data_IF_223696350658
#
_entry.id   IF_223696350658
#
_cell.length_a   1.000
_cell.length_b   1.000
_cell.length_c   1.000
_cell.angle_alpha   90.00
_cell.angle_beta   90.00
_cell.angle_gamma   90.00
#
_symmetry.space_group_name_H-M   'P 1'
#
loop_
_entity.id
_entity.type
_entity.pdbx_description
1 polymer ?
#
# COMPACT_ATOMS: atom_id res chain seq x y z
N UNK A 1 -0.71 25.38 -3.14
CA UNK A 1 -0.65 24.34 -2.45
C UNK A 1 -1.53 22.77 -3.22
N UNK A 2 -0.07 22.49 -3.88
CA UNK A 2 -1.20 20.85 -4.65
C UNK A 2 -1.34 20.21 -3.78
N UNK A 3 -3.01 19.87 -3.69
CA UNK A 3 -3.32 18.95 -3.25
C UNK A 3 -3.54 17.87 -3.78
N UNK A 4 -2.93 16.71 -3.20
CA UNK A 4 -2.41 15.72 -4.40
C UNK A 4 -3.95 15.04 -3.53
N UNK A 5 -4.60 15.08 -4.65
CA UNK A 5 -6.35 14.37 -4.70
C UNK A 5 -5.67 12.46 -4.69
N UNK A 6 -5.64 11.82 -4.05
CA UNK A 6 -5.09 10.25 -3.66
C UNK A 6 -6.65 10.13 -5.13
N UNK A 7 -6.09 9.36 -6.15
CA UNK A 7 -7.17 8.78 -6.90
C UNK A 7 -7.04 7.13 -6.86
N UNK A 8 -7.82 6.86 -6.08
CA UNK A 8 -8.15 5.30 -5.88
C UNK A 8 -8.52 4.35 -7.43
N UNK A 9 -8.99 5.23 -8.27
CA UNK A 9 -9.39 4.56 -9.64
C UNK A 9 -8.25 4.39 -10.55
N UNK A 10 -7.13 5.07 -9.98
CA UNK A 10 -5.86 5.17 -10.76
C UNK A 10 -5.35 3.57 -10.27
N UNK A 11 -5.95 2.35 -9.66
CA UNK A 11 -5.65 0.94 -9.00
C UNK A 11 -6.67 0.61 -9.39
N UNK A 12 -5.89 -0.62 -10.29
CA UNK A 12 -6.36 -1.79 -10.58
C UNK A 12 -6.74 -2.79 -9.50
N UNK A 13 -7.79 -2.99 -9.18
CA UNK A 13 -8.21 -3.45 -8.08
C UNK A 13 -8.24 -5.24 -8.44
N UNK A 14 -8.67 -5.54 -9.78
CA UNK A 14 -8.47 -6.95 -10.29
C UNK A 14 -6.91 -7.08 -10.11
N UNK A 15 -6.25 -6.56 -11.11
CA UNK A 15 -4.73 -6.99 -11.26
C UNK A 15 -4.16 -7.03 -9.43
N UNK A 16 -4.73 -6.52 -8.60
CA UNK A 16 -4.19 -6.32 -7.26
C UNK A 16 -4.68 -7.43 -6.18
N UNK A 17 -5.83 -8.16 -6.71
CA UNK A 17 -6.30 -8.85 -5.89
C UNK A 17 -5.91 -10.24 -6.77
N UNK A 18 -5.44 -10.20 -7.46
CA UNK A 18 -4.56 -11.52 -8.59
C UNK A 18 -3.58 -11.38 -8.00
N UNK A 19 -3.05 -10.70 -7.83
CA UNK A 19 -1.34 -10.49 -7.19
C UNK A 19 -1.35 -10.96 -5.94
N UNK A 20 -2.58 -10.35 -5.12
CA UNK A 20 -2.81 -11.08 -3.59
C UNK A 20 -3.34 -12.49 -3.43
N UNK A 21 -3.55 -13.03 -4.74
CA UNK A 21 -3.61 -14.63 -4.45
C UNK A 21 -2.52 -15.47 -4.66
N UNK A 22 -2.06 -14.53 -5.70
CA UNK A 22 -0.19 -15.31 -6.22
C UNK A 22 0.54 -15.37 -4.81
N UNK A 23 0.22 -14.09 -3.75
CA UNK A 23 0.95 -14.10 -2.26
C UNK A 23 0.32 -14.89 -1.47
N UNK A 24 -0.60 -15.86 -1.68
CA UNK A 24 -1.37 -16.73 -0.79
C UNK A 24 -2.02 -15.82 0.27
N UNK A 25 -2.61 -14.42 0.32
CA UNK A 25 -2.72 -13.93 1.22
C UNK A 25 -4.39 -14.46 1.20
N UNK A 26 -5.25 -14.15 2.14
CA UNK A 26 -7.03 -14.34 2.02
C UNK A 26 -7.63 -13.61 1.23
N UNK A 27 -8.30 -14.81 0.09
CA UNK A 27 -8.95 -14.42 -0.77
C UNK A 27 -10.14 -13.68 -0.37
N UNK A 28 -10.63 -13.53 -1.65
CA UNK A 28 -12.06 -12.34 -1.47
C UNK A 28 -11.96 -11.62 -2.38
N UNK A 29 -13.45 -10.75 -2.51
CA UNK A 29 -13.56 -9.74 -3.18
C UNK A 29 -12.89 -8.52 -2.21
N UNK A 30 -12.21 -7.44 -3.12
CA UNK A 30 -11.65 -6.21 -2.41
C UNK A 30 -12.72 -5.04 -2.44
N UNK A 31 -12.74 -4.74 -0.83
CA UNK A 31 -14.18 -4.14 -0.17
C UNK A 31 -13.57 -2.42 0.59
N UNK A 32 -14.04 -1.57 0.89
CA UNK A 32 -13.93 -0.77 1.62
C UNK A 32 -13.13 0.51 1.39
N UNK A 33 -12.70 0.17 0.09
CA UNK A 33 -11.20 0.95 -0.55
C UNK A 33 -11.98 2.86 -0.02
N UNK A 34 -10.87 2.92 0.53
CA UNK A 34 -10.69 4.54 0.73
C UNK A 34 -9.19 5.59 0.90
N UNK A 35 -8.55 6.48 0.85
CA UNK A 35 -7.77 7.21 0.81
C UNK A 35 -7.36 7.33 2.07
N UNK A 36 -6.25 7.07 2.57
CA UNK A 36 -5.33 7.20 3.78
C UNK A 36 -5.16 8.89 3.54
N UNK A 37 -5.49 9.64 4.51
CA UNK A 37 -5.29 11.53 4.64
C UNK A 37 -3.85 11.55 5.42
N UNK A 38 -3.00 12.20 4.82
CA UNK A 38 -2.06 12.39 6.26
C UNK A 38 -0.47 12.31 5.59
N UNK A 39 -0.22 11.88 4.64
CA UNK A 39 0.82 11.36 3.88
C UNK A 39 1.38 12.04 2.63
N UNK A 40 2.34 13.12 2.52
CA UNK A 40 2.34 13.58 1.06
C UNK A 40 3.17 13.45 0.17
N UNK A 41 3.92 12.45 0.13
CA UNK A 41 4.63 11.77 -1.04
C UNK A 41 4.33 10.29 -1.22
N UNK A 42 3.33 9.35 -1.15
CA UNK A 42 3.06 8.08 -1.10
C UNK A 42 1.06 8.12 -1.35
N UNK A 43 1.03 7.47 -2.17
CA UNK A 43 -0.87 6.94 -2.38
C UNK A 43 -0.47 6.26 -1.35
N UNK A 44 -1.45 6.18 -0.23
CA UNK A 44 -1.61 5.19 0.96
C UNK A 44 -3.40 4.85 0.68
N UNK A 45 -3.84 3.87 0.28
CA UNK A 45 -5.03 3.45 0.33
C UNK A 45 -5.32 2.39 1.38
N UNK A 46 -6.26 2.50 2.15
CA UNK A 46 -7.04 0.96 3.02
C UNK A 46 -8.06 0.46 2.17
N UNK A 47 -7.87 -0.98 2.22
CA UNK A 47 -9.07 -1.92 1.33
C UNK A 47 -9.31 -2.68 2.67
N UNK A 48 -10.11 -3.86 2.30
CA UNK A 48 -10.62 -4.93 3.47
C UNK A 48 -10.69 -5.86 2.42
N UNK A 49 -10.25 -7.27 2.62
CA UNK A 49 -10.35 -8.39 2.12
C UNK A 49 -10.46 -9.91 2.39
N UNK A 50 -11.09 -10.73 2.70
CA UNK A 50 -10.95 -11.83 3.36
C UNK A 50 -11.10 -10.94 4.73
N UNK A 51 -11.90 -10.83 5.43
CA UNK A 51 -11.73 -10.31 6.24
C UNK A 51 -11.01 -9.40 7.49
N UNK A 52 -9.73 -8.95 6.52
CA UNK A 52 -8.73 -8.17 7.21
C UNK A 52 -8.63 -7.53 6.56
N UNK A 53 -8.32 -6.22 6.98
CA UNK A 53 -7.85 -4.68 6.91
C UNK A 53 -6.51 -4.81 6.40
N UNK A 54 -6.41 -3.94 5.32
CA UNK A 54 -4.80 -3.74 4.83
C UNK A 54 -4.66 -1.89 3.73
N UNK A 55 -3.33 -1.94 4.05
CA UNK A 55 -3.05 -0.28 3.46
C UNK A 55 -2.21 -0.86 2.01
N UNK A 56 -2.54 -0.25 1.05
CA UNK A 56 -1.45 -0.35 0.08
C UNK A 56 -1.16 0.92 0.18
N UNK A 57 0.73 0.80 -0.29
CA UNK A 57 1.29 1.60 -0.66
C UNK A 57 2.08 2.19 -1.47
N UNK A 58 1.51 2.76 -2.45
CA UNK A 58 2.80 3.18 -3.59
C UNK A 58 3.39 4.49 -3.39
N UNK A 59 4.00 4.55 -4.77
CA UNK A 59 4.36 6.17 -5.03
C UNK A 59 3.47 6.54 -6.09
N UNK A 60 3.39 7.80 -6.26
CA UNK A 60 2.11 9.02 -7.16
C UNK A 60 2.61 8.56 -8.25
N UNK A 61 1.63 7.88 -9.42
CA UNK A 61 1.80 7.99 -10.81
C UNK A 61 2.99 8.82 -11.04
N UNK A 62 2.82 9.80 -11.16
CA UNK A 62 4.47 10.91 -11.47
C UNK A 62 5.84 10.65 -10.68
N UNK A 63 5.87 9.50 -10.30
CA UNK A 63 6.83 9.07 -9.31
C UNK A 63 8.50 9.68 -9.83
N UNK A 64 9.21 9.91 -8.69
CA UNK A 64 10.56 10.56 -8.82
C UNK A 64 11.01 9.26 -9.06
N UNK A 65 12.22 9.84 -9.63
CA UNK A 65 12.89 8.26 -10.11
C UNK A 65 13.79 7.16 -8.87
N UNK A 66 13.84 7.76 -7.72
CA UNK A 66 14.08 7.08 -6.94
C UNK A 66 13.12 6.66 -5.83
N UNK A 67 12.01 6.96 -6.14
CA UNK A 67 10.67 6.57 -5.36
C UNK A 67 10.70 4.85 -5.24
N UNK A 68 11.05 3.86 -5.93
CA UNK A 68 10.80 2.75 -6.00
C UNK A 68 11.90 2.02 -5.22
N UNK A 69 12.79 2.58 -5.16
CA UNK A 69 13.88 2.16 -4.27
C UNK A 69 13.71 2.49 -3.01
N UNK A 70 13.68 3.73 -2.47
CA UNK A 70 13.00 4.19 -0.92
C UNK A 70 11.82 3.23 -0.83
N UNK A 71 11.05 3.26 -1.26
CA UNK A 71 9.67 2.25 -0.67
C UNK A 71 10.75 0.55 -0.43
N UNK A 72 11.12 0.27 -1.28
CA UNK A 72 11.59 -1.40 -1.03
C UNK A 72 13.16 -1.21 0.04
N UNK A 73 13.37 0.08 0.19
CA UNK A 73 14.27 0.44 1.78
C UNK A 73 13.74 0.11 2.76
N UNK A 74 12.64 0.72 2.92
CA UNK A 74 11.24 1.02 4.11
C UNK A 74 11.10 -0.58 4.13
N UNK A 75 10.44 -1.49 3.46
CA UNK A 75 10.02 -2.41 3.48
C UNK A 75 11.23 -3.48 3.84
N UNK A 76 12.65 -3.30 3.54
CA UNK A 76 13.59 -4.21 3.84
C UNK A 76 13.59 -4.02 5.90
N UNK A 77 13.54 -2.25 6.31
CA UNK A 77 13.26 -1.86 7.32
C UNK A 77 12.64 -2.67 7.85
N UNK A 78 11.59 -2.60 7.64
CA UNK A 78 10.15 -3.26 8.24
C UNK A 78 10.76 -4.88 8.54
N UNK A 79 10.52 -5.22 7.47
CA UNK A 79 11.19 -6.31 8.11
C UNK A 79 11.91 -6.99 8.51
N UNK A 80 13.11 -6.22 9.09
CA UNK A 80 14.64 -6.24 9.81
C UNK A 80 13.95 -6.12 11.29
N UNK A 81 13.00 -4.92 11.52
CA UNK A 81 12.43 -5.07 13.09
C UNK A 81 11.61 -6.38 12.95
N UNK A 82 11.09 -6.84 12.25
CA UNK A 82 9.65 -8.15 12.99
C UNK A 82 10.93 -8.96 14.00
N UNK A 83 10.07 -9.21 15.27
CA UNK A 83 10.72 -10.07 16.09
C UNK A 83 11.63 -9.13 17.53
N UNK A 84 12.05 -8.19 16.88
CA UNK A 84 12.73 -6.78 17.68
C UNK A 84 11.69 -6.00 19.20
N UNK A 85 11.99 -5.87 19.76
CA UNK A 85 11.91 -4.58 20.91
C UNK A 85 11.12 -3.64 20.37
N UNK A 86 11.88 -3.05 19.04
CA UNK A 86 10.71 -1.83 18.28
C UNK A 86 9.66 -1.86 17.64
N UNK A 87 8.28 -1.43 18.32
CA UNK A 87 7.41 -1.05 17.41
C UNK A 87 7.21 -1.09 15.96
N UNK A 88 6.65 -2.00 14.88
CA UNK A 88 6.49 -1.77 13.63
C UNK A 88 5.23 -2.42 12.95
N UNK A 89 4.62 -2.50 12.13
CA UNK A 89 3.74 -3.00 11.52
C UNK A 89 3.74 -4.40 10.64
#
# INVERSE_FOLDING_TARGET
MTSTHIDVSAIDLDELGAWMDAERLPGGAITGVAPVLGGTQNVMVRLERGGRPYILRRPPVHARSKSNEVLRREARVLAALRGTAVPAP
#
